data_IF_261690165122
#
_entry.id   IF_261690165122
#
_cell.length_a   1.000
_cell.length_b   1.000
_cell.length_c   1.000
_cell.angle_alpha   90.00
_cell.angle_beta   90.00
_cell.angle_gamma   90.00
#
_symmetry.space_group_name_H-M   'P 1'
#
loop_
_entity.id
_entity.type
_entity.pdbx_description
1 polymer ?
#
# COMPACT_ATOMS: atom_id res chain seq x y z
N UNK A 1 -50.61 -28.84 -25.16
CA UNK A 1 -49.34 -29.40 -25.67
C UNK A 1 -48.22 -28.65 -24.55
N UNK A 2 -47.59 -28.60 -23.89
CA UNK A 2 -46.64 -27.85 -22.83
C UNK A 2 -45.34 -27.56 -23.75
N UNK A 3 -45.17 -26.17 -24.01
CA UNK A 3 -43.75 -25.84 -24.13
C UNK A 3 -43.17 -25.20 -23.48
N UNK A 4 -42.79 -25.94 -22.07
CA UNK A 4 -42.59 -25.65 -20.71
C UNK A 4 -40.67 -25.46 -21.04
N UNK A 5 -40.60 -23.95 -22.04
CA UNK A 5 -38.82 -23.89 -22.33
C UNK A 5 -38.35 -23.16 -20.68
N UNK A 6 -37.89 -24.20 -19.75
CA UNK A 6 -37.18 -23.76 -18.36
C UNK A 6 -36.26 -22.29 -18.50
N UNK A 7 -36.80 -21.53 -18.35
CA UNK A 7 -36.09 -19.89 -17.84
C UNK A 7 -35.27 -20.72 -16.87
N UNK A 8 -33.78 -21.09 -16.85
CA UNK A 8 -33.24 -21.50 -15.57
C UNK A 8 -33.36 -20.12 -14.78
N UNK A 9 -34.02 -19.63 -14.24
CA UNK A 9 -33.81 -18.47 -12.92
C UNK A 9 -32.74 -18.58 -12.41
N UNK A 10 -32.08 -17.73 -12.80
CA UNK A 10 -30.26 -17.36 -12.17
C UNK A 10 -31.00 -16.20 -11.05
N UNK A 11 -30.74 -17.80 -10.02
CA UNK A 11 -30.76 -17.38 -8.58
C UNK A 11 -30.52 -15.61 -8.33
N UNK A 12 -30.87 -15.12 -7.30
CA UNK A 12 -30.36 -13.91 -6.70
C UNK A 12 -29.58 -14.07 -5.90
N UNK A 13 -28.23 -14.29 -6.59
CA UNK A 13 -27.04 -14.99 -5.66
C UNK A 13 -25.60 -13.88 -5.71
N UNK A 14 -25.50 -13.53 -5.07
CA UNK A 14 -23.88 -12.89 -5.03
C UNK A 14 -23.00 -13.35 -6.16
N UNK A 15 -22.68 -12.29 -7.37
CA UNK A 15 -21.71 -12.74 -7.83
C UNK A 15 -20.42 -12.13 -7.96
N UNK A 16 -19.09 -12.28 -8.27
CA UNK A 16 -18.19 -11.50 -8.71
C UNK A 16 -18.27 -11.27 -9.85
N UNK A 17 -17.10 -9.91 -10.24
CA UNK A 17 -17.29 -9.47 -11.85
C UNK A 17 -15.81 -10.02 -11.98
N UNK A 18 -16.06 -10.86 -13.31
CA UNK A 18 -14.78 -11.78 -14.09
C UNK A 18 -14.51 -10.91 -15.28
N UNK A 19 -15.48 -10.41 -15.78
CA UNK A 19 -14.89 -9.55 -16.79
C UNK A 19 -15.72 -7.97 -16.80
N UNK A 20 -15.06 -7.13 -17.77
CA UNK A 20 -16.37 -5.85 -17.87
C UNK A 20 -16.50 -5.53 -19.52
N UNK A 21 -17.55 -5.15 -19.44
CA UNK A 21 -17.84 -4.61 -20.96
C UNK A 21 -17.89 -2.78 -21.04
N UNK A 22 -17.09 -2.17 -21.83
CA UNK A 22 -17.16 -1.16 -22.65
C UNK A 22 -18.58 -0.18 -22.46
N UNK A 23 -19.16 0.93 -21.72
CA UNK A 23 -20.06 1.25 -21.28
C UNK A 23 -20.84 0.53 -20.18
N UNK A 24 -20.07 -0.55 -20.01
CA UNK A 24 -21.21 -1.03 -18.59
C UNK A 24 -21.80 0.08 -17.67
N UNK A 25 -22.16 0.07 -17.20
CA UNK A 25 -22.85 0.56 -15.68
C UNK A 25 -22.69 0.10 -15.06
N UNK A 26 -21.75 0.92 -13.63
CA UNK A 26 -21.18 0.39 -12.55
C UNK A 26 -22.46 1.38 -11.60
N UNK A 27 -23.36 0.87 -10.58
CA UNK A 27 -24.17 1.76 -9.80
C UNK A 27 -23.07 2.15 -8.83
N UNK A 28 -23.17 3.49 -8.18
CA UNK A 28 -22.74 3.71 -6.91
C UNK A 28 -23.23 4.74 -6.34
N UNK A 29 -23.34 5.05 -4.82
CA UNK A 29 -23.75 5.70 -4.32
C UNK A 29 -25.19 6.16 -4.02
N UNK A 30 -25.83 4.66 -4.59
CA UNK A 30 -27.57 4.53 -4.06
C UNK A 30 -28.49 4.89 -4.90
N UNK A 31 -27.55 6.16 -6.30
CA UNK A 31 -28.35 6.75 -6.98
C UNK A 31 -27.62 7.11 -8.25
N UNK A 32 -26.55 6.70 -7.90
CA UNK A 32 -25.56 6.90 -9.42
C UNK A 32 -25.01 6.36 -10.57
N UNK A 33 -24.62 6.59 -11.51
CA UNK A 33 -23.85 5.19 -12.31
C UNK A 33 -22.50 6.01 -12.85
N UNK A 34 -21.65 4.96 -12.54
CA UNK A 34 -20.16 4.92 -13.20
C UNK A 34 -20.09 4.07 -14.93
N UNK A 35 -19.57 4.81 -16.24
CA UNK A 35 -19.56 3.76 -17.12
C UNK A 35 -18.00 3.39 -17.41
N UNK A 36 -17.61 2.05 -17.74
CA UNK A 36 -16.59 1.43 -17.47
C UNK A 36 -16.18 1.75 -19.74
N UNK A 37 -14.75 2.44 -19.33
CA UNK A 37 -14.12 2.66 -20.58
C UNK A 37 -13.73 1.65 -21.15
N UNK A 38 -13.50 1.89 -22.40
CA UNK A 38 -12.88 0.73 -23.29
C UNK A 38 -11.39 0.19 -23.01
N UNK A 39 -10.58 1.25 -22.51
CA UNK A 39 -9.55 0.76 -21.95
C UNK A 39 -9.54 -0.18 -20.83
N UNK A 40 -10.28 0.40 -19.80
CA UNK A 40 -10.75 -0.29 -18.55
C UNK A 40 -10.92 -1.66 -18.58
N UNK A 41 -12.00 -1.90 -19.84
CA UNK A 41 -12.86 -3.09 -19.83
C UNK A 41 -11.79 -4.10 -21.05
N UNK A 42 -10.86 -3.80 -21.57
CA UNK A 42 -9.35 -4.26 -22.31
C UNK A 42 -8.48 -5.08 -20.96
N UNK A 43 -8.59 -4.11 -20.00
CA UNK A 43 -7.00 -4.20 -18.96
C UNK A 43 -7.55 -5.33 -17.82
N UNK A 44 -8.73 -5.35 -17.76
CA UNK A 44 -9.50 -5.90 -16.62
C UNK A 44 -9.71 -7.53 -16.78
N UNK A 45 -9.20 -8.40 -15.74
CA UNK A 45 -9.42 -10.03 -15.71
C UNK A 45 -10.79 -10.35 -14.49
N UNK A 46 -10.30 -11.48 -14.45
CA UNK A 46 -11.06 -12.19 -13.54
C UNK A 46 -9.98 -12.24 -12.56
N UNK A 47 -10.60 -12.17 -11.35
CA UNK A 47 -9.96 -11.93 -9.60
C UNK A 47 -9.27 -9.97 -9.55
N UNK A 48 -9.09 -9.85 -10.91
CA UNK A 48 -9.39 -7.94 -10.24
C UNK A 48 -10.59 -7.55 -9.65
N UNK A 49 -10.16 -6.37 -9.07
CA UNK A 49 -10.58 -5.52 -8.27
C UNK A 49 -11.15 -4.11 -8.69
N UNK A 50 -12.24 -4.09 -8.82
CA UNK A 50 -12.80 -2.15 -9.50
C UNK A 50 -13.46 -1.59 -8.20
N UNK A 51 -12.81 -0.69 -7.93
CA UNK A 51 -13.16 0.57 -6.86
C UNK A 51 -13.87 1.96 -7.43
N UNK A 52 -15.00 1.97 -7.33
CA UNK A 52 -15.59 3.32 -7.39
C UNK A 52 -15.12 4.64 -6.09
N UNK A 53 -15.05 5.59 -6.43
CA UNK A 53 -14.49 6.54 -5.74
C UNK A 53 -15.93 7.29 -5.79
N UNK A 54 -16.50 7.31 -4.68
CA UNK A 54 -17.57 7.61 -4.22
C UNK A 54 -18.04 9.20 -4.02
N UNK A 55 -17.15 10.52 -4.31
CA UNK A 55 -17.56 11.72 -4.52
C UNK A 55 -17.72 11.82 -5.98
N UNK A 56 -17.11 11.45 -6.76
CA UNK A 56 -16.25 11.42 -8.02
C UNK A 56 -17.07 10.34 -9.23
N UNK A 57 -17.47 9.59 -9.08
CA UNK A 57 -17.59 8.19 -10.07
C UNK A 57 -16.66 7.57 -10.42
N UNK A 58 -15.28 8.10 -10.30
CA UNK A 58 -13.96 7.45 -10.69
C UNK A 58 -14.01 5.73 -10.35
N UNK A 59 -13.14 4.77 -12.12
CA UNK A 59 -12.85 3.55 -11.82
C UNK A 59 -11.70 3.27 -11.70
N UNK A 60 -11.29 2.88 -10.23
CA UNK A 60 -10.53 2.36 -10.18
C UNK A 60 -9.85 1.06 -10.67
N UNK A 61 -8.96 0.01 -11.39
CA UNK A 61 -8.78 -0.73 -11.44
C UNK A 61 -7.81 -1.32 -10.53
N UNK A 62 -7.82 -2.19 -9.89
CA UNK A 62 -6.64 -2.91 -9.38
C UNK A 62 -6.38 -4.34 -9.72
N UNK A 63 -5.36 -4.59 -10.40
CA UNK A 63 -4.79 -5.68 -10.52
C UNK A 63 -4.61 -6.58 -9.74
N UNK A 64 -4.95 -8.17 -10.09
CA UNK A 64 -4.79 -9.45 -8.56
C UNK A 64 -4.16 -9.42 -8.34
N UNK A 65 -2.62 -9.53 -9.29
CA UNK A 65 -1.68 -9.71 -8.56
C UNK A 65 -1.12 -8.69 -7.69
N UNK A 66 -1.22 -6.88 -7.76
CA UNK A 66 -1.53 -5.67 -6.87
C UNK A 66 -2.18 -6.06 -5.66
N UNK A 67 -3.03 -6.84 -5.98
CA UNK A 67 -3.82 -6.74 -4.35
C UNK A 67 -3.13 -7.91 -3.78
N UNK A 68 -2.56 -9.20 -4.34
CA UNK A 68 -2.30 -10.28 -3.49
C UNK A 68 -0.59 -9.97 -3.23
N UNK A 69 0.04 -8.46 -3.90
CA UNK A 69 0.74 -8.55 -3.03
C UNK A 69 0.63 -7.68 -1.99
N UNK A 70 -0.26 -6.36 -2.23
CA UNK A 70 -0.58 -6.10 -0.96
C UNK A 70 -0.72 -6.50 0.42
N UNK A 71 -2.00 -7.61 0.30
CA UNK A 71 -2.67 -8.38 1.41
C UNK A 71 -1.36 -9.52 1.68
N UNK A 72 -0.72 -9.82 1.50
CA UNK A 72 0.75 -10.25 1.57
C UNK A 72 1.77 -10.22 2.30
N UNK A 73 1.93 -8.19 2.21
CA UNK A 73 2.59 -7.76 2.82
C UNK A 73 2.03 -7.09 4.18
N UNK A 74 0.74 -6.79 4.31
CA UNK A 74 -0.38 -6.62 5.47
C UNK A 74 0.21 -7.71 6.53
N UNK A 75 -0.15 -9.08 5.60
CA UNK A 75 -0.40 -10.10 6.34
C UNK A 75 0.83 -10.70 7.18
N UNK A 76 1.74 -10.06 6.40
CA UNK A 76 3.48 -10.59 7.56
C UNK A 76 3.23 -9.36 8.20
N UNK A 77 2.90 -8.28 8.36
CA UNK A 77 3.26 -7.32 8.90
C UNK A 77 2.06 -7.68 10.31
N UNK A 78 1.01 -8.01 9.81
CA UNK A 78 0.06 -8.18 11.12
C UNK A 78 0.32 -9.23 12.32
N UNK A 79 1.16 -10.48 11.63
CA UNK A 79 1.32 -11.71 11.54
C UNK A 79 2.81 -11.45 12.61
N UNK A 80 3.65 -10.63 12.38
CA UNK A 80 4.87 -9.61 13.18
C UNK A 80 4.50 -9.28 14.14
N UNK A 81 3.57 -8.12 13.54
CA UNK A 81 2.78 -7.55 14.97
C UNK A 81 2.15 -8.39 16.32
N UNK A 82 1.23 -9.60 15.73
CA UNK A 82 1.06 -10.74 16.71
C UNK A 82 2.58 -11.15 17.75
N UNK A 83 3.49 -11.55 17.18
CA UNK A 83 4.23 -11.95 17.67
C UNK A 83 5.24 -11.68 18.44
N UNK A 84 5.06 -9.82 18.38
CA UNK A 84 5.73 -8.90 19.04
C UNK A 84 5.29 -9.17 20.89
N UNK A 85 4.07 -9.75 21.14
CA UNK A 85 3.64 -9.35 22.14
C UNK A 85 4.84 -10.74 23.17
N UNK A 86 5.28 -11.83 22.44
CA UNK A 86 6.60 -12.41 23.07
C UNK A 86 7.92 -12.56 23.35
N UNK A 87 8.06 -11.10 22.49
CA UNK A 87 9.68 -10.51 22.65
C UNK A 87 9.43 -9.82 23.89
N UNK A 88 11.27 -10.09 24.53
CA UNK A 88 11.13 -9.62 25.08
C UNK A 88 11.51 -8.30 25.38
N UNK A 89 11.31 -7.40 26.90
CA UNK A 89 12.02 -5.71 26.99
C UNK A 89 13.70 -5.58 26.50
N UNK A 90 13.93 -6.72 27.17
CA UNK A 90 15.58 -6.61 26.86
C UNK A 90 15.89 -6.81 25.22
N UNK A 91 14.74 -7.78 24.59
CA UNK A 91 15.27 -7.81 23.47
C UNK A 91 15.07 -6.34 22.60
N UNK A 92 14.20 -5.64 23.02
CA UNK A 92 13.29 -4.44 22.37
C UNK A 92 14.78 -3.73 22.76
N UNK A 93 15.14 -3.13 24.24
CA UNK A 93 16.06 -2.49 24.15
C UNK A 93 17.32 -2.59 23.54
N UNK A 94 17.78 -3.94 23.12
CA UNK A 94 19.25 -4.52 22.30
C UNK A 94 18.83 -3.65 20.75
N UNK A 95 17.35 -4.05 20.73
CA UNK A 95 16.81 -3.64 19.03
C UNK A 95 17.55 -2.04 18.81
N UNK A 96 17.01 -1.40 20.08
CA UNK A 96 16.89 0.56 19.80
C UNK A 96 18.50 0.75 19.87
N UNK A 97 19.47 0.36 20.91
CA UNK A 97 20.84 0.28 21.09
C UNK A 97 21.64 0.03 19.91
N UNK A 98 21.23 -1.12 19.12
CA UNK A 98 21.96 -1.97 18.03
C UNK A 98 21.68 -0.42 16.61
N UNK A 99 20.34 -0.04 16.27
CA UNK A 99 20.00 1.03 15.44
C UNK A 99 20.46 2.27 15.48
N UNK A 100 20.66 2.83 17.33
CA UNK A 100 21.24 4.20 17.34
C UNK A 100 22.79 3.79 16.64
N UNK A 101 23.09 2.40 17.38
CA UNK A 101 24.79 2.84 17.15
C UNK A 101 25.10 2.69 15.43
N UNK A 102 24.52 1.79 15.02
CA UNK A 102 24.55 2.18 13.14
C UNK A 102 24.46 2.93 12.84
N UNK A 103 22.93 4.06 13.34
CA UNK A 103 23.37 5.44 13.15
C UNK A 103 24.36 6.36 13.07
N UNK A 104 25.31 6.34 14.48
CA UNK A 104 25.98 6.85 14.66
C UNK A 104 27.51 6.00 13.96
N UNK A 105 27.58 4.92 13.53
CA UNK A 105 28.46 4.76 12.43
C UNK A 105 28.81 5.49 11.12
N UNK A 106 29.71 5.76 11.00
CA UNK A 106 30.01 6.93 9.60
C UNK A 106 30.10 6.35 8.58
N UNK A 107 30.32 5.02 8.77
CA UNK A 107 30.48 4.28 7.29
C UNK A 107 29.11 3.80 7.19
N UNK A 108 28.30 3.56 7.46
CA UNK A 108 26.98 3.36 7.75
C UNK A 108 25.98 4.12 7.24
N UNK A 109 26.46 5.26 7.99
CA UNK A 109 25.80 6.74 7.50
C UNK A 109 26.29 7.27 6.15
N UNK A 110 27.36 6.95 5.51
CA UNK A 110 27.93 7.61 4.31
C UNK A 110 26.95 6.88 3.52
N UNK A 111 26.58 5.64 3.51
CA UNK A 111 26.00 4.85 2.45
C UNK A 111 24.52 5.66 2.46
N UNK A 112 23.51 5.52 3.70
CA UNK A 112 22.01 6.44 3.93
C UNK A 112 22.22 7.93 3.12
N UNK A 113 23.49 8.41 3.16
CA UNK A 113 23.69 9.52 2.57
C UNK A 113 23.48 9.97 1.21
N UNK A 114 24.67 8.97 0.49
CA UNK A 114 24.56 8.22 -0.64
C UNK A 114 23.47 8.40 -1.49
N UNK A 115 22.88 7.54 -0.99
CA UNK A 115 21.10 7.27 -1.17
C UNK A 115 20.26 8.54 -1.11
N UNK A 116 20.44 9.05 -0.14
CA UNK A 116 19.50 10.16 0.11
C UNK A 116 20.39 11.54 -1.38
N UNK A 117 21.33 11.28 -1.24
CA UNK A 117 21.85 12.70 -2.31
C UNK A 117 21.19 12.19 -3.63
N UNK A 118 21.17 10.74 -4.04
CA UNK A 118 20.86 10.35 -5.03
C UNK A 118 19.17 10.77 -5.35
N UNK A 119 18.21 10.39 -4.17
CA UNK A 119 17.06 10.80 -4.35
C UNK A 119 16.91 12.33 -4.51
N UNK A 120 17.39 12.87 -3.98
CA UNK A 120 17.62 15.01 -3.90
C UNK A 120 17.32 15.10 -5.43
N UNK A 121 19.03 14.59 -5.84
CA UNK A 121 18.80 14.76 -7.62
C UNK A 121 18.14 14.57 -8.30
N UNK A 122 17.02 13.45 -8.71
CA UNK A 122 15.82 12.47 -8.58
C UNK A 122 14.95 13.92 -8.83
N UNK A 123 14.51 14.18 -7.64
CA UNK A 123 13.29 14.87 -7.08
C UNK A 123 13.78 16.60 -7.78
N UNK A 124 15.26 17.31 -7.64
CA UNK A 124 15.50 18.35 -8.33
C UNK A 124 15.14 17.84 -9.54
N UNK A 125 15.76 17.03 -10.05
CA UNK A 125 15.44 17.14 -11.86
C UNK A 125 13.84 16.91 -12.37
N UNK A 126 13.21 16.87 -11.11
CA UNK A 126 11.69 16.52 -11.83
C UNK A 126 11.15 17.83 -11.38
N UNK A 127 11.69 18.96 -11.08
CA UNK A 127 11.50 20.11 -10.72
C UNK A 127 10.57 20.24 -9.08
N UNK A 128 10.84 18.99 -8.02
CA UNK A 128 9.81 19.10 -6.83
C UNK A 128 11.28 19.84 -5.89
N UNK A 129 10.36 20.29 -4.83
CA UNK A 129 11.30 20.67 -3.57
C UNK A 129 11.74 19.39 -2.74
N UNK A 130 12.93 19.48 -2.31
CA UNK A 130 13.92 18.67 -1.45
C UNK A 130 14.17 19.28 0.08
N UNK A 131 12.99 20.62 0.41
CA UNK A 131 13.37 20.90 1.70
C UNK A 131 13.09 19.51 2.99
N UNK A 132 12.21 18.74 2.62
CA UNK A 132 12.08 17.45 3.54
C UNK A 132 12.73 15.83 3.38
N UNK A 133 13.38 16.29 2.28
CA UNK A 133 14.07 14.93 1.86
C UNK A 133 15.84 14.99 2.07
N UNK A 134 16.17 15.87 2.16
CA UNK A 134 18.16 16.19 2.43
C UNK A 134 17.76 15.86 3.89
N UNK A 135 18.81 14.97 3.98
CA UNK A 135 19.65 14.60 5.72
C UNK A 135 20.21 15.26 5.57
N UNK A 136 20.67 15.41 7.28
CA UNK A 136 21.65 16.59 7.73
C UNK A 136 22.24 15.49 8.71
N UNK A 137 23.52 16.39 9.33
CA UNK A 137 24.23 15.99 10.97
C UNK A 137 23.39 16.39 11.90
N UNK A 138 22.48 17.16 12.05
CA UNK A 138 21.21 17.23 13.27
C UNK A 138 20.26 16.64 13.32
N UNK A 139 19.74 15.90 11.72
CA UNK A 139 18.75 14.82 12.22
C UNK A 139 19.12 13.90 12.23
N UNK A 140 20.44 13.41 11.86
CA UNK A 140 21.32 11.52 12.30
C UNK A 140 21.16 11.93 13.65
N UNK A 141 21.62 12.87 14.33
CA UNK A 141 21.71 13.39 16.04
C UNK A 141 20.46 13.12 16.80
N UNK A 142 19.18 13.71 15.72
CA UNK A 142 18.23 13.50 16.79
C UNK A 142 17.42 12.49 16.69
N UNK A 143 17.74 11.78 15.41
CA UNK A 143 17.27 10.01 14.93
C UNK A 143 17.76 9.32 16.47
N UNK A 144 19.23 9.22 16.58
CA UNK A 144 19.99 8.95 17.25
C UNK A 144 19.21 9.06 18.90
N UNK A 145 18.92 10.51 18.76
CA UNK A 145 18.18 10.66 20.65
C UNK A 145 16.93 9.95 20.49
N UNK A 146 16.28 10.05 19.41
CA UNK A 146 14.86 9.50 19.79
C UNK A 146 15.27 7.94 20.06
N UNK A 147 16.09 7.08 19.17
CA UNK A 147 15.81 5.70 19.43
C UNK A 147 16.81 5.36 20.68
N UNK A 148 17.51 6.45 21.38
CA UNK A 148 18.24 6.09 22.69
C UNK A 148 16.96 6.39 24.16
N UNK A 149 15.84 7.18 23.79
CA UNK A 149 14.41 7.82 24.14
C UNK A 149 13.83 6.72 24.68
N UNK A 150 13.16 5.86 23.33
CA UNK A 150 12.28 4.76 23.36
C UNK A 150 13.24 3.76 23.99
N UNK A 151 14.77 3.34 23.68
CA UNK A 151 14.88 2.18 24.87
C UNK A 151 15.18 2.52 26.70
N UNK A 152 15.11 3.26 26.59
CA UNK A 152 15.11 4.12 28.03
C UNK A 152 13.86 4.14 28.30
N UNK A 153 12.75 3.99 27.58
CA UNK A 153 11.52 4.08 28.05
C UNK A 153 10.59 2.77 29.05
N UNK A 154 10.42 3.11 29.57
CA UNK A 154 9.83 1.68 30.71
C UNK A 154 8.18 1.20 30.54
#
# INVERSE_FOLDING_TARGET
MDDATGRGGAEAGRGRLTALAPAMAIPYGGDRVAYVSQSLADAFQAGDRLVVVQDNGDLLHVPAAVQALAEAAVGKAHDAFQQMGEVSDAAITDFFDAFAARLADDEVWSSISAANAADVTRAQARGRSTTRLTVSPAMRADMISGLQAWRDAP
#
